data_IF_685539867485
#
_entry.id   IF_685539867485
#
_cell.length_a   1.000
_cell.length_b   1.000
_cell.length_c   1.000
_cell.angle_alpha   90.00
_cell.angle_beta   90.00
_cell.angle_gamma   90.00
#
_symmetry.space_group_name_H-M   'P 1'
#
loop_
_entity.id
_entity.type
_entity.pdbx_description
1 polymer ?
#
# COMPACT_ATOMS: atom_id res chain seq x y z
N UNK A 1 -19.87 21.23 5.45
CA UNK A 1 -19.03 20.17 6.33
C UNK A 1 -19.87 19.38 5.72
N UNK A 2 -19.38 18.08 5.24
CA UNK A 2 -19.57 17.12 5.05
C UNK A 2 -18.95 16.54 6.43
N UNK A 3 -20.27 15.72 7.38
CA UNK A 3 -19.87 15.33 8.05
C UNK A 3 -19.19 13.64 7.76
N UNK A 4 -18.16 13.50 8.06
CA UNK A 4 -17.95 11.67 7.80
C UNK A 4 -18.57 11.21 9.31
N UNK A 5 -19.07 10.04 8.81
CA UNK A 5 -19.61 9.29 9.23
C UNK A 5 -18.62 8.38 9.95
N UNK A 6 -18.25 7.83 10.43
CA UNK A 6 -17.16 6.39 11.36
C UNK A 6 -17.63 5.52 11.22
N UNK A 7 -19.71 5.00 10.87
CA UNK A 7 -20.14 4.24 10.69
C UNK A 7 -19.70 3.71 8.85
N UNK A 8 -19.22 5.06 7.96
CA UNK A 8 -18.68 4.14 6.79
C UNK A 8 -17.30 3.64 6.52
N UNK A 9 -16.47 3.91 7.46
CA UNK A 9 -14.98 3.79 7.52
C UNK A 9 -14.75 1.79 7.36
N UNK A 10 -14.49 1.33 6.34
CA UNK A 10 -13.85 -0.20 6.23
C UNK A 10 -13.06 -0.28 6.43
N UNK A 11 -11.66 0.34 6.17
CA UNK A 11 -10.46 0.26 6.99
C UNK A 11 -9.80 0.76 8.15
N UNK A 12 -9.19 -0.27 9.46
CA UNK A 12 -8.86 0.29 10.22
C UNK A 12 -7.43 -0.21 10.50
N UNK A 13 -6.29 0.91 11.11
CA UNK A 13 -5.41 0.30 11.82
C UNK A 13 -5.96 -0.98 12.71
N UNK A 14 -4.73 -2.09 13.07
CA UNK A 14 -4.97 -3.27 13.40
C UNK A 14 -5.31 -2.56 15.40
N UNK A 15 -4.08 -1.71 15.50
CA UNK A 15 -3.93 -1.02 16.72
C UNK A 15 -5.40 0.13 17.27
N UNK A 16 -6.35 -0.04 16.69
CA UNK A 16 -7.76 0.86 16.85
C UNK A 16 -8.37 -0.82 17.55
N UNK A 17 -8.12 -1.97 17.03
CA UNK A 17 -9.40 -2.84 16.85
C UNK A 17 -8.70 -3.62 18.18
N UNK A 18 -8.58 -3.28 19.36
CA UNK A 18 -8.50 -3.93 20.29
C UNK A 18 -8.75 -5.58 20.75
N UNK A 19 -9.73 -5.51 20.36
CA UNK A 19 -10.65 -7.29 20.04
C UNK A 19 -9.92 -7.80 18.84
N UNK A 20 -9.14 -7.38 18.28
CA UNK A 20 -8.36 -7.69 17.14
C UNK A 20 -7.39 -8.63 17.67
N UNK A 21 -6.96 -9.96 16.85
CA UNK A 21 -5.40 -10.23 16.93
C UNK A 21 -4.86 -10.50 15.36
N UNK A 22 -3.91 -10.10 15.34
CA UNK A 22 -2.98 -11.38 14.12
C UNK A 22 -3.28 -12.56 14.36
N UNK A 23 -3.80 -13.34 13.53
CA UNK A 23 -4.14 -15.21 13.67
C UNK A 23 -2.89 -15.50 13.76
N UNK A 24 -2.81 -16.60 14.67
CA UNK A 24 -1.26 -17.10 15.45
C UNK A 24 -0.87 -17.45 14.07
N UNK A 25 -1.50 -17.60 12.88
CA UNK A 25 -0.93 -18.52 11.47
C UNK A 25 -0.31 -17.28 10.73
N UNK A 26 -1.00 -16.40 10.96
CA UNK A 26 -0.20 -14.91 10.20
C UNK A 26 0.68 -14.12 11.11
N UNK A 27 2.48 -14.22 10.94
CA UNK A 27 3.08 -13.40 11.80
C UNK A 27 2.39 -12.16 11.59
N UNK A 28 3.00 -11.51 13.09
CA UNK A 28 3.08 -10.01 13.07
C UNK A 28 3.98 -9.62 12.58
N UNK A 29 4.16 -8.60 11.14
CA UNK A 29 5.23 -8.26 10.22
C UNK A 29 5.65 -7.10 10.95
N UNK A 30 5.20 -6.37 12.13
CA UNK A 30 5.50 -4.91 12.12
C UNK A 30 6.66 -4.66 12.79
N UNK A 31 7.70 -3.89 12.33
CA UNK A 31 8.75 -4.04 12.42
C UNK A 31 9.93 -4.63 11.52
N UNK A 32 9.00 -5.01 10.55
CA UNK A 32 10.21 -5.92 9.36
C UNK A 32 10.50 -4.90 8.31
N UNK A 33 11.57 -4.66 8.13
CA UNK A 33 12.32 -3.76 6.48
C UNK A 33 11.61 -4.35 5.37
N UNK A 34 11.37 -3.31 4.71
CA UNK A 34 10.76 -4.07 3.77
C UNK A 34 11.75 -3.55 2.40
N UNK A 35 11.50 -4.65 1.50
CA UNK A 35 12.85 -4.40 0.40
C UNK A 35 11.63 -4.57 -1.67
N UNK A 36 12.51 -3.67 -2.49
CA UNK A 36 11.49 -3.61 -3.73
C UNK A 36 12.60 -4.75 -4.45
N UNK A 37 12.15 -4.97 -5.52
CA UNK A 37 11.91 -5.96 -6.86
C UNK A 37 13.60 -6.55 -7.13
N UNK A 38 14.48 -5.19 -6.94
CA UNK A 38 16.04 -5.42 -6.78
C UNK A 38 16.82 -5.66 -5.43
N UNK A 39 15.59 -5.99 -3.98
CA UNK A 39 16.33 -5.89 -3.26
C UNK A 39 16.55 -4.99 -2.15
N UNK A 40 16.36 -4.01 -2.67
CA UNK A 40 16.82 -2.45 -1.75
C UNK A 40 15.66 -2.13 -1.08
N UNK A 41 16.01 -2.02 0.46
CA UNK A 41 15.61 -1.27 1.44
C UNK A 41 14.33 -0.07 1.10
N UNK A 42 13.67 -0.05 1.25
CA UNK A 42 12.85 1.09 0.76
C UNK A 42 11.97 1.73 2.36
N UNK A 43 11.99 1.05 3.12
CA UNK A 43 11.17 1.15 4.65
C UNK A 43 10.71 0.56 5.13
N UNK A 44 10.61 0.03 6.66
CA UNK A 44 9.55 -0.70 7.55
C UNK A 44 8.54 -1.08 7.87
N UNK A 45 7.71 -1.79 8.13
CA UNK A 45 6.31 -1.71 8.41
C UNK A 45 5.77 -1.32 10.00
N UNK A 46 5.23 -0.27 10.20
CA UNK A 46 4.61 0.24 11.53
C UNK A 46 3.53 -0.04 11.74
N UNK A 47 2.71 -0.52 10.21
CA UNK A 47 1.12 -1.12 10.71
C UNK A 47 0.28 -1.76 9.83
N UNK A 48 -0.39 -1.89 10.29
CA UNK A 48 -1.91 -3.16 9.61
C UNK A 48 -2.55 -2.21 9.29
N UNK A 49 -3.70 -2.93 8.09
CA UNK A 49 -4.87 -2.06 7.65
C UNK A 49 -5.78 -3.02 7.63
N UNK A 50 -6.66 -3.64 8.87
CA UNK A 50 -7.67 -4.55 8.53
C UNK A 50 -9.17 -3.99 8.04
N UNK A 51 -8.92 -4.52 6.87
CA UNK A 51 -10.69 -4.57 6.04
C UNK A 51 -11.48 -5.21 6.97
N UNK A 52 -12.73 -4.22 8.07
CA UNK A 52 -13.27 -4.74 8.64
C UNK A 52 -14.96 -5.57 7.92
N UNK A 53 -15.39 -5.79 6.55
CA UNK A 53 -16.30 -6.41 5.87
C UNK A 53 -15.44 -7.49 5.63
N UNK A 54 -14.26 -8.02 5.87
CA UNK A 54 -13.40 -8.81 5.00
C UNK A 54 -12.70 -9.76 6.41
N UNK A 55 -12.77 -8.67 7.75
CA UNK A 55 -11.72 -9.69 8.79
C UNK A 55 -10.80 -10.12 8.64
N UNK A 56 -10.15 -9.21 7.99
CA UNK A 56 -8.59 -9.29 7.45
C UNK A 56 -7.72 -8.44 7.34
N UNK A 57 -6.27 -8.72 7.34
CA UNK A 57 -5.10 -7.49 7.25
C UNK A 57 -5.55 -7.51 5.86
N UNK A 58 -5.26 -6.27 5.04
CA UNK A 58 -5.16 -6.24 3.65
C UNK A 58 -4.09 -5.45 2.88
N UNK A 59 -3.60 -4.36 3.95
CA UNK A 59 -2.62 -3.33 3.70
C UNK A 59 -1.50 -3.99 4.87
N UNK A 60 -0.17 -3.59 4.41
CA UNK A 60 0.79 -3.24 5.40
C UNK A 60 1.05 -1.37 5.15
N UNK A 61 1.13 -0.89 6.55
CA UNK A 61 1.45 0.78 6.26
C UNK A 61 2.84 0.53 6.54
N UNK A 62 3.54 1.57 5.92
CA UNK A 62 5.04 1.33 5.45
C UNK A 62 5.33 3.01 5.92
N UNK A 63 6.15 2.85 6.70
CA UNK A 63 7.43 4.22 6.60
C UNK A 63 8.02 3.92 5.85
N UNK A 64 8.44 4.91 4.81
CA UNK A 64 9.31 5.06 3.94
C UNK A 64 10.75 6.03 4.02
N UNK A 65 11.75 5.10 3.40
CA UNK A 65 13.12 5.82 3.93
C UNK A 65 13.21 7.24 3.69
N UNK A 66 14.14 8.34 4.08
CA UNK A 66 14.36 9.40 3.59
C UNK A 66 14.89 9.36 1.71
N UNK A 67 15.72 8.45 1.78
CA UNK A 67 16.27 8.34 0.40
C UNK A 67 15.57 8.13 -0.65
N UNK A 68 14.34 7.48 -0.45
CA UNK A 68 13.31 7.27 -1.53
C UNK A 68 12.32 7.91 -1.82
N UNK A 69 12.11 8.71 -0.50
CA UNK A 69 11.07 10.22 -0.60
C UNK A 69 12.26 11.55 -1.64
N UNK A 70 13.48 11.66 -1.22
CA UNK A 70 14.65 12.09 -1.58
C UNK A 70 15.15 12.18 -3.55
N UNK A 71 14.22 10.88 -3.23
CA UNK A 71 14.64 10.21 -5.44
C UNK A 71 13.41 11.18 -6.12
N UNK A 72 12.34 11.12 -6.17
CA UNK A 72 11.09 11.65 -6.42
C UNK A 72 11.97 13.55 -6.56
N UNK A 73 12.71 13.96 -6.03
CA UNK A 73 13.13 15.30 -6.17
C UNK A 73 13.98 15.45 -6.76
N UNK A 74 14.87 14.09 -7.70
CA UNK A 74 15.25 14.55 -8.57
C UNK A 74 14.88 15.16 -9.81
N UNK A 75 15.01 16.28 -10.59
CA UNK A 75 13.85 16.47 -12.13
C UNK A 75 14.99 15.60 -13.36
N UNK A 76 14.31 14.14 -13.10
CA UNK A 76 14.70 13.41 -13.71
C UNK A 76 13.50 13.53 -14.56
N UNK A 77 13.46 14.38 -15.93
CA UNK A 77 12.54 15.21 -16.69
C UNK A 77 12.05 13.81 -17.88
N UNK A 78 11.71 12.72 -17.11
CA UNK A 78 10.02 11.90 -18.11
C UNK A 78 9.26 13.34 -18.29
N UNK A 79 9.48 14.10 -19.89
CA UNK A 79 8.14 14.94 -19.95
C UNK A 79 7.38 14.43 -20.05
N UNK A 80 6.34 15.44 -19.59
CA UNK A 80 5.45 15.99 -19.64
C UNK A 80 4.68 15.98 -21.24
N UNK A 81 4.37 14.82 -21.35
CA UNK A 81 3.85 13.98 -22.97
C UNK A 81 2.39 12.92 -22.54
N UNK A 82 2.35 13.04 -21.06
CA UNK A 82 1.15 12.08 -20.87
C UNK A 82 1.28 12.77 -19.21
N UNK A 83 -0.44 13.66 -19.58
CA UNK A 83 -0.80 14.33 -18.52
C UNK A 83 -1.51 14.24 -16.98
N UNK A 84 -0.42 13.13 -16.24
CA UNK A 84 -0.50 12.26 -15.49
C UNK A 84 -0.31 13.00 -14.09
N UNK A 85 -1.20 13.04 -13.01
CA UNK A 85 -1.13 13.36 -11.87
C UNK A 85 0.58 13.14 -11.09
N UNK A 86 1.07 14.16 -11.33
CA UNK A 86 2.41 14.24 -9.99
C UNK A 86 2.05 14.57 -8.75
N UNK A 87 1.85 13.36 -7.68
CA UNK A 87 2.17 13.78 -6.31
C UNK A 87 2.43 15.08 -5.96
N UNK A 88 2.21 16.00 -5.38
CA UNK A 88 2.99 16.68 -4.44
C UNK A 88 2.69 16.37 -2.78
N UNK A 89 3.68 16.11 -2.19
CA UNK A 89 3.98 15.33 -1.17
C UNK A 89 4.47 16.60 -0.05
N UNK A 90 3.26 16.15 0.93
CA UNK A 90 3.63 17.82 2.25
C UNK A 90 4.53 17.25 3.15
N UNK A 91 5.16 17.97 3.86
CA UNK A 91 6.56 17.78 5.11
C UNK A 91 5.44 16.45 5.93
N UNK A 92 6.46 15.77 6.35
CA UNK A 92 5.49 14.56 7.14
C UNK A 92 4.66 13.32 6.40
N UNK A 93 4.58 13.62 5.04
CA UNK A 93 4.02 12.34 4.52
C UNK A 93 5.10 11.31 3.95
N UNK A 94 5.14 10.50 4.40
CA UNK A 94 6.43 9.35 4.48
C UNK A 94 5.83 7.96 5.12
N UNK A 95 4.52 8.25 4.77
CA UNK A 95 3.88 6.61 4.99
C UNK A 95 3.04 6.70 4.01
N UNK A 96 3.21 5.05 3.12
CA UNK A 96 2.26 4.02 2.07
C UNK A 96 1.82 3.38 2.23
N UNK A 97 0.64 3.06 1.52
CA UNK A 97 -0.08 1.30 1.99
C UNK A 97 0.88 0.63 0.72
N UNK A 98 0.80 -1.04 0.93
CA UNK A 98 0.98 -1.50 0.31
C UNK A 98 0.33 -2.88 0.26
N UNK A 99 -0.36 -3.27 -0.82
CA UNK A 99 -1.49 -4.45 -0.69
C UNK A 99 -1.10 -5.48 -0.26
N UNK A 100 -1.69 -6.36 0.26
CA UNK A 100 -0.76 -7.77 1.31
C UNK A 100 -0.87 -8.68 -0.34
N UNK A 101 -1.98 -8.60 -1.36
CA UNK A 101 -1.53 -9.94 -1.97
C UNK A 101 0.13 -9.14 -3.29
N UNK A 102 0.63 -7.99 -3.34
CA UNK A 102 1.68 -7.66 -3.85
C UNK A 102 2.90 -7.90 -2.71
N UNK A 103 3.14 -8.53 -1.87
CA UNK A 103 3.84 -8.84 -0.79
C UNK A 103 4.38 -10.14 -0.55
N UNK A 104 5.64 -10.39 -0.41
CA UNK A 104 5.99 -12.06 0.04
C UNK A 104 6.89 -11.75 1.02
N UNK A 105 6.64 -13.09 1.91
CA UNK A 105 6.83 -12.47 3.42
C UNK A 105 8.25 -13.70 3.48
N UNK A 106 9.28 -13.44 3.89
CA UNK A 106 10.52 -14.33 4.47
C UNK A 106 10.66 -14.70 5.64
N UNK A 107 9.74 -15.30 6.25
CA UNK A 107 9.62 -15.74 7.57
C UNK A 107 10.72 -15.79 8.61
N UNK A 108 12.31 -16.20 7.78
CA UNK A 108 13.38 -16.52 8.39
C UNK A 108 14.19 -15.59 8.96
N UNK A 109 14.40 -14.65 7.56
CA UNK A 109 15.12 -12.97 7.59
C UNK A 109 14.11 -12.36 8.68
N UNK A 110 12.48 -11.87 8.54
CA UNK A 110 11.76 -11.50 8.98
C UNK A 110 12.05 -10.45 8.23
N UNK A 111 11.88 -10.61 7.06
CA UNK A 111 11.95 -9.38 5.95
C UNK A 111 10.44 -9.74 4.97
N UNK A 112 10.15 -7.90 4.68
CA UNK A 112 9.17 -8.22 3.12
C UNK A 112 9.62 -7.98 2.60
N UNK A 113 9.23 -8.70 1.06
CA UNK A 113 9.94 -8.53 0.08
C UNK A 113 8.87 -8.35 -1.00
N UNK A 114 8.51 -7.00 -1.75
CA UNK A 114 8.08 -6.63 -3.16
C UNK A 114 8.09 -7.14 -4.39
N UNK A 115 8.44 -8.57 -4.89
CA UNK A 115 9.04 -8.76 -5.78
C UNK A 115 8.93 -8.14 -7.68
N UNK A 116 7.72 -7.82 -7.44
CA UNK A 116 7.04 -7.31 -9.02
C UNK A 116 7.46 -5.59 -8.45
N UNK A 117 7.57 -4.76 -7.68
CA UNK A 117 7.82 -3.37 -7.45
C UNK A 117 8.74 -3.29 -7.19
N UNK A 118 9.37 -1.78 -8.22
CA UNK A 118 10.24 -1.15 -8.48
C UNK A 118 10.58 -0.06 -7.64
N UNK A 119 11.90 0.20 -7.04
CA UNK A 119 11.89 1.49 -6.62
C UNK A 119 11.42 2.78 -6.81
N UNK A 120 10.98 3.16 -8.38
CA UNK A 120 10.49 4.18 -8.88
C UNK A 120 8.75 4.30 -7.96
N UNK A 121 8.19 3.36 -8.60
CA UNK A 121 7.00 2.90 -7.79
C UNK A 121 6.78 3.61 -6.50
N UNK A 122 7.77 3.48 -5.45
CA UNK A 122 8.20 3.56 -4.24
C UNK A 122 7.75 5.08 -3.73
N UNK A 123 9.00 5.60 -4.72
CA UNK A 123 9.17 7.12 -4.64
C UNK A 123 8.29 7.83 -5.37
N UNK A 124 7.34 7.60 -6.31
CA UNK A 124 6.07 8.03 -6.91
C UNK A 124 4.83 8.32 -6.15
N UNK A 125 4.60 6.86 -5.56
CA UNK A 125 3.51 7.06 -5.16
C UNK A 125 2.80 8.22 -4.06
N UNK A 126 1.89 8.13 -4.20
CA UNK A 126 1.36 9.34 -2.95
C UNK A 126 1.04 8.79 -1.54
N UNK A 127 1.88 9.95 -0.43
CA UNK A 127 2.42 9.35 0.50
C UNK A 127 1.32 10.45 1.58
N UNK A 128 0.87 9.65 2.78
CA UNK A 128 0.52 10.06 3.95
C UNK A 128 1.41 10.77 4.80
N UNK A 129 0.46 10.70 6.02
CA UNK A 129 1.02 11.23 7.70
C UNK A 129 0.86 10.03 8.14
N UNK A 130 1.90 9.21 8.87
CA UNK A 130 1.35 8.08 10.33
C UNK A 130 -0.23 8.02 10.72
N UNK A 131 -0.67 7.36 10.94
CA UNK A 131 -2.10 6.98 11.27
C UNK A 131 -2.98 7.80 10.59
N UNK A 132 -2.86 8.31 9.12
CA UNK A 132 -3.94 9.37 8.95
C UNK A 132 -5.07 8.39 8.22
N UNK A 133 -6.13 8.72 8.28
CA UNK A 133 -7.41 7.72 8.02
C UNK A 133 -6.82 7.64 6.29
N UNK A 134 -7.41 6.37 6.04
CA UNK A 134 -7.30 5.66 4.68
C UNK A 134 -8.44 5.76 3.89
N UNK A 135 -9.34 6.72 3.02
CA UNK A 135 -10.45 6.83 1.93
C UNK A 135 -10.18 5.54 1.01
N UNK A 136 -11.20 5.67 0.80
CA UNK A 136 -11.31 4.99 -1.04
C UNK A 136 -10.44 5.82 -2.20
N UNK A 137 -10.23 7.15 -1.71
CA UNK A 137 -9.73 8.00 -3.18
C UNK A 137 -8.22 7.75 -2.69
N UNK A 138 -7.55 7.39 -1.84
CA UNK A 138 -6.43 6.98 -1.32
C UNK A 138 -6.37 5.48 -1.93
N UNK A 139 -6.76 4.74 -1.66
CA UNK A 139 -6.75 3.59 -1.82
C UNK A 139 -6.75 3.05 -3.50
N UNK A 140 -7.71 3.62 -4.20
CA UNK A 140 -7.11 4.17 -5.69
C UNK A 140 -5.89 4.73 -5.82
N UNK A 141 -5.55 5.98 -5.52
CA UNK A 141 -4.55 6.23 -6.00
C UNK A 141 -3.32 5.90 -6.34
N UNK A 142 -3.25 4.77 -4.97
CA UNK A 142 -2.12 4.10 -4.75
C UNK A 142 -2.14 2.54 -5.40
N UNK A 143 -3.43 1.91 -5.62
CA UNK A 143 -3.40 0.99 -6.72
C UNK A 143 -2.73 1.46 -8.15
N UNK A 144 -3.36 2.50 -7.92
CA UNK A 144 -2.64 2.81 -9.28
C UNK A 144 -1.30 2.90 -9.93
N UNK A 145 -0.81 3.33 -8.75
CA UNK A 145 0.50 3.68 -8.65
C UNK A 145 1.48 2.20 -8.96
N UNK A 146 1.04 1.04 -8.27
CA UNK A 146 1.54 -0.21 -8.29
C UNK A 146 0.81 -0.96 -9.87
N UNK A 147 -0.37 -1.00 -10.36
CA UNK A 147 -0.67 -1.09 -11.77
C UNK A 147 -0.03 -0.40 -13.09
N UNK A 148 1.07 0.18 -12.63
CA UNK A 148 1.42 0.64 -13.75
C UNK A 148 1.91 -0.27 -15.24
N UNK A 149 2.26 -0.85 -14.59
CA UNK A 149 2.97 -2.26 -15.56
C UNK A 149 1.94 -3.32 -16.20
N UNK A 150 0.95 -3.20 -15.28
CA UNK A 150 -0.26 -3.86 -16.22
C UNK A 150 -0.79 -3.16 -16.51
N UNK A 151 -1.07 -3.58 -18.28
CA UNK A 151 -2.19 -2.89 -19.17
C UNK A 151 -3.15 -3.17 -18.85
N UNK A 152 -3.82 -1.99 -17.92
CA UNK A 152 -5.43 -2.57 -17.03
C UNK A 152 -6.46 -2.21 -18.17
N UNK A 153 -7.43 -3.30 -17.95
CA UNK A 153 -7.98 -3.45 -19.48
C UNK A 153 -9.41 -2.84 -19.07
N UNK A 154 -9.59 -2.68 -17.57
CA UNK A 154 -10.20 -1.43 -17.07
C UNK A 154 -10.46 -0.27 -17.19
N UNK A 155 -11.75 0.30 -17.77
CA UNK A 155 -12.04 1.81 -17.44
C UNK A 155 -12.02 2.64 -16.63
N UNK A 156 -11.62 3.71 -16.92
CA UNK A 156 -11.77 4.93 -15.19
C UNK A 156 -12.88 4.30 -15.16
N UNK A 157 -14.29 4.88 -15.87
CA UNK A 157 -15.60 4.37 -15.34
C UNK A 157 -16.06 2.99 -14.76
N UNK A 158 -15.40 2.38 -14.55
CA UNK A 158 -15.51 1.01 -13.90
C UNK A 158 -15.07 1.06 -12.37
N UNK A 159 -14.28 2.00 -12.06
CA UNK A 159 -13.22 2.20 -10.86
C UNK A 159 -14.14 3.40 -10.13
N UNK A 160 -15.08 3.81 -10.13
CA UNK A 160 -16.26 4.92 -9.35
C UNK A 160 -17.20 4.04 -7.98
N UNK A 161 -16.84 3.88 -7.10
CA UNK A 161 -17.27 4.30 -5.67
C UNK A 161 -18.33 2.87 -5.22
N UNK A 162 -17.92 2.25 -4.33
CA UNK A 162 -18.53 0.93 -3.77
C UNK A 162 -18.53 0.16 -4.53
N UNK A 163 -17.16 -0.70 -4.77
CA UNK A 163 -16.78 -2.16 -5.59
C UNK A 163 -16.84 -2.63 -4.17
N UNK A 164 -17.33 -3.31 -3.66
CA UNK A 164 -17.23 -4.61 -2.69
C UNK A 164 -16.07 -5.70 -2.93
N UNK A 165 -15.81 -6.14 -4.51
CA UNK A 165 -14.72 -6.98 -4.93
C UNK A 165 -13.59 -6.15 -5.04
N UNK A 166 -13.00 -4.71 -4.51
CA UNK A 166 -11.85 -4.39 -4.71
C UNK A 166 -10.73 -5.40 -3.85
N UNK A 167 -11.10 -6.03 -2.74
CA UNK A 167 -10.26 -6.54 -2.01
C UNK A 167 -10.10 -7.93 -2.52
N UNK A 168 -10.89 -8.41 -3.33
CA UNK A 168 -11.27 -9.52 -4.89
C UNK A 168 -10.05 -9.59 -5.81
N UNK A 169 -9.42 -8.54 -5.85
CA UNK A 169 -8.61 -8.06 -7.16
C UNK A 169 -6.92 -8.98 -6.77
N UNK A 170 -6.22 -9.68 -7.63
CA UNK A 170 -5.27 -10.23 -7.23
C UNK A 170 -4.26 -9.48 -6.38
N UNK A 171 -4.04 -7.95 -6.89
CA UNK A 171 -3.40 -7.05 -5.39
C UNK A 171 -3.58 -7.48 -4.09
N UNK A 172 -4.91 -8.21 -3.37
CA UNK A 172 -5.43 -8.66 -2.32
C UNK A 172 -5.37 -10.34 -2.00
N UNK A 173 -5.16 -10.56 -3.01
CA UNK A 173 -5.35 -12.19 -2.76
C UNK A 173 -3.70 -12.19 -2.36
N UNK A 174 -3.68 -13.30 -1.59
CA UNK A 174 -2.52 -13.97 -1.26
C UNK A 174 -2.32 -15.10 -2.11
N UNK A 175 -0.39 -14.61 -3.34
CA UNK A 175 -0.52 -15.90 -3.92
C UNK A 175 0.62 -16.65 -3.15
N UNK A 176 -0.09 -17.93 -2.22
CA UNK A 176 0.79 -18.65 -2.13
C UNK A 176 1.72 -19.43 -2.46
N UNK A 177 3.17 -18.91 -3.03
CA UNK A 177 3.89 -19.61 -3.79
C UNK A 177 4.86 -20.00 -2.54
N UNK A 178 4.30 -21.05 -1.60
CA UNK A 178 4.97 -21.57 -0.76
C UNK A 178 5.72 -22.94 -1.56
N UNK A 179 6.86 -23.12 -1.94
CA UNK A 179 7.66 -24.04 -2.49
C UNK A 179 8.19 -25.07 -1.26
N UNK A 180 7.49 -26.46 -1.20
CA UNK A 180 7.48 -27.09 -0.08
C UNK A 180 8.96 -28.14 -0.66
#
# INVERSE_FOLDING_TARGET
>A
MSTYNNKDRNLFYLHELSDYKVSDSDKDVRGWPVKDADGHYIGEVENLLISKSDERVVYLDVEVDEEIIKANHKPYAKSALDGTHGFVNEEGENHIIIPIGLVDLDLEQEIVNTPDIGRDVFSETKRIRKGSLIDRHYETDVLESYQRDEESELTPSERMDNDPQLYKSSAYQKSYTGAY
#
